data_IF_835628054038
#
_entry.id   IF_835628054038
#
_cell.length_a   1.000
_cell.length_b   1.000
_cell.length_c   1.000
_cell.angle_alpha   90.00
_cell.angle_beta   90.00
_cell.angle_gamma   90.00
#
_symmetry.space_group_name_H-M   'P 1'
#
loop_
_entity.id
_entity.type
_entity.pdbx_description
1 polymer ?
#
# COMPACT_ATOMS: atom_id res chain seq x y z
N UNK A 1 -5.20 -26.85 23.26
CA UNK A 1 -4.41 -27.18 22.36
C UNK A 1 -4.05 -26.04 21.62
N UNK A 2 -2.49 -25.53 21.43
CA UNK A 2 -2.07 -24.34 20.46
C UNK A 2 -2.20 -24.94 19.23
N UNK A 3 -2.54 -24.29 18.24
CA UNK A 3 -2.59 -25.03 16.53
C UNK A 3 -1.12 -24.97 16.03
N UNK A 4 -1.14 -26.05 15.74
CA UNK A 4 0.14 -26.24 14.76
C UNK A 4 0.26 -25.34 13.27
N UNK A 5 -0.30 -24.67 12.97
CA UNK A 5 -1.46 -23.92 12.18
C UNK A 5 -0.38 -22.68 11.72
N UNK A 6 0.78 -22.60 10.67
CA UNK A 6 1.22 -21.60 10.00
C UNK A 6 0.08 -21.14 9.04
N UNK A 7 0.22 -19.12 9.91
CA UNK A 7 0.01 -18.63 8.58
C UNK A 7 1.11 -17.75 7.93
N UNK A 8 1.33 -17.37 6.91
CA UNK A 8 2.24 -16.79 6.38
C UNK A 8 1.10 -15.69 5.03
N UNK A 9 1.68 -14.59 4.85
CA UNK A 9 1.15 -13.46 4.10
C UNK A 9 2.71 -12.68 3.44
N UNK A 10 2.36 -12.65 2.22
CA UNK A 10 3.10 -11.96 1.40
C UNK A 10 2.75 -11.08 0.99
N UNK A 11 3.64 -9.86 0.75
CA UNK A 11 2.90 -8.22 1.11
C UNK A 11 4.08 -7.51 0.55
N UNK A 12 3.79 -6.83 -0.50
CA UNK A 12 4.42 -5.74 -0.81
C UNK A 12 3.94 -3.60 -0.96
N UNK A 13 4.72 -3.04 -0.73
CA UNK A 13 4.36 -1.72 -0.54
C UNK A 13 5.12 -1.07 -2.39
N UNK A 14 4.10 -0.71 -2.85
CA UNK A 14 4.06 -0.32 -3.90
C UNK A 14 4.34 1.14 -3.70
N UNK A 15 5.68 1.63 -3.82
CA UNK A 15 5.69 3.31 -3.85
C UNK A 15 6.13 3.76 -4.84
N UNK A 16 5.79 5.55 -5.12
CA UNK A 16 6.24 5.92 -6.14
C UNK A 16 7.53 6.26 -6.35
N UNK A 17 8.06 6.47 -7.61
CA UNK A 17 9.60 6.10 -8.19
C UNK A 17 10.14 7.40 -7.26
N UNK A 18 11.36 7.47 -7.27
CA UNK A 18 12.29 7.75 -6.19
C UNK A 18 11.92 9.30 -6.44
N UNK A 19 11.63 9.76 -7.42
CA UNK A 19 11.62 11.15 -7.93
C UNK A 19 10.29 12.13 -7.27
N UNK A 20 9.33 11.10 -7.22
CA UNK A 20 7.82 11.67 -6.32
C UNK A 20 8.44 11.15 -5.27
N UNK A 21 9.29 10.16 -4.36
CA UNK A 21 9.25 9.87 -3.23
C UNK A 21 10.09 10.43 -2.37
N UNK A 22 9.99 11.30 -1.46
CA UNK A 22 11.18 11.31 -0.27
C UNK A 22 11.63 10.18 0.56
N UNK A 23 10.78 9.11 0.31
CA UNK A 23 11.30 8.61 1.29
C UNK A 23 12.00 7.37 0.94
N UNK A 24 12.01 7.23 -0.84
CA UNK A 24 12.20 6.40 -1.50
C UNK A 24 11.56 5.92 -2.10
N UNK A 25 12.07 4.67 -3.66
CA UNK A 25 11.32 3.81 -4.41
C UNK A 25 11.91 3.41 -5.44
N UNK A 26 11.02 2.45 -6.43
CA UNK A 26 12.02 2.55 -7.71
C UNK A 26 12.50 3.63 -8.67
N UNK A 27 13.55 3.16 -9.27
CA UNK A 27 14.08 4.17 -10.08
C UNK A 27 13.20 4.78 -10.94
N UNK A 28 12.21 4.00 -11.84
CA UNK A 28 11.57 4.48 -12.71
C UNK A 28 10.54 3.36 -12.84
N UNK A 29 9.47 3.68 -13.53
CA UNK A 29 8.21 2.97 -13.48
C UNK A 29 8.41 1.57 -14.36
N UNK A 30 9.05 1.39 -15.39
CA UNK A 30 9.52 0.26 -15.62
C UNK A 30 10.08 -0.64 -14.92
N UNK A 31 10.55 -0.11 -13.80
CA UNK A 31 10.73 -1.13 -12.46
C UNK A 31 9.78 -1.59 -11.85
N UNK A 32 9.21 -0.60 -11.63
CA UNK A 32 8.15 -0.50 -10.49
C UNK A 32 7.15 -1.78 -10.92
N UNK A 33 6.81 -1.41 -12.12
CA UNK A 33 5.94 -2.42 -13.06
C UNK A 33 5.95 -4.10 -13.27
N UNK A 34 7.90 -4.02 -13.07
CA UNK A 34 8.37 -5.19 -13.32
C UNK A 34 8.21 -6.36 -11.87
N UNK A 35 8.51 -5.29 -11.24
CA UNK A 35 8.76 -5.73 -9.91
C UNK A 35 7.23 -6.33 -9.34
N UNK A 36 6.58 -5.31 -9.18
CA UNK A 36 4.81 -5.60 -9.29
C UNK A 36 4.32 -7.03 -9.58
N UNK A 37 4.65 -7.06 -11.24
CA UNK A 37 4.29 -7.80 -12.12
C UNK A 37 4.59 -9.40 -11.56
N UNK A 38 6.13 -9.56 -11.49
CA UNK A 38 6.71 -10.86 -11.44
C UNK A 38 6.49 -11.20 -9.93
N UNK A 39 6.27 -10.17 -8.68
CA UNK A 39 6.09 -10.66 -7.06
C UNK A 39 4.59 -11.24 -6.90
N UNK A 40 3.65 -10.42 -7.62
CA UNK A 40 2.34 -11.01 -7.79
C UNK A 40 2.11 -12.14 -8.20
N UNK A 41 2.72 -12.95 -9.72
CA UNK A 41 2.45 -13.56 -10.35
C UNK A 41 3.34 -14.54 -9.68
N UNK A 42 4.63 -14.83 -9.01
CA UNK A 42 5.37 -15.64 -8.76
C UNK A 42 4.71 -16.21 -6.87
N UNK A 43 3.75 -15.13 -6.65
CA UNK A 43 2.83 -15.56 -5.01
C UNK A 43 1.62 -15.96 -5.58
N UNK A 44 0.93 -15.71 -6.66
CA UNK A 44 -0.45 -16.51 -6.93
C UNK A 44 0.25 -17.90 -7.39
N UNK A 45 1.38 -18.06 -8.33
CA UNK A 45 1.66 -19.23 -9.20
C UNK A 45 2.14 -20.23 -8.36
N UNK A 46 2.49 -19.72 -6.66
CA UNK A 46 2.40 -20.50 -5.58
C UNK A 46 1.05 -20.68 -4.83
N UNK A 47 0.09 -20.78 -4.93
CA UNK A 47 -0.88 -21.07 -4.43
C UNK A 47 -1.48 -19.69 -3.33
N UNK A 48 -0.61 -18.80 -3.40
CA UNK A 48 -0.80 -17.76 -2.14
C UNK A 48 -1.47 -16.51 -2.80
N UNK A 49 -1.60 -15.81 -1.92
CA UNK A 49 -2.47 -14.51 -1.93
C UNK A 49 -1.85 -13.49 -1.89
N UNK A 50 -0.92 -12.43 -2.80
CA UNK A 50 -0.18 -11.30 -2.48
C UNK A 50 -1.64 -9.84 -2.05
N UNK A 51 -0.67 -9.18 -0.79
CA UNK A 51 -1.48 -7.92 -1.07
C UNK A 51 -0.78 -7.06 -0.80
N UNK A 52 -1.18 -6.07 -1.84
CA UNK A 52 0.05 -4.91 -2.56
C UNK A 52 -0.82 -3.44 -1.44
N UNK A 53 0.07 -2.91 -0.75
CA UNK A 53 -0.79 -1.78 -0.13
C UNK A 53 0.46 -0.40 -1.17
N UNK A 54 -0.58 0.05 -1.51
CA UNK A 54 -0.28 1.40 -2.96
C UNK A 54 -0.58 2.74 -1.77
N UNK A 55 1.05 3.24 -2.77
CA UNK A 55 0.33 4.98 -2.58
C UNK A 55 -0.17 5.01 -3.78
N UNK A 56 -1.23 6.69 -3.66
CA UNK A 56 -1.56 6.98 -4.75
C UNK A 56 -1.30 7.09 -6.05
N UNK A 57 0.16 7.66 -6.04
CA UNK A 57 0.87 8.24 -7.59
C UNK A 57 0.77 6.18 -8.30
N UNK A 58 1.20 5.30 -7.47
CA UNK A 58 1.82 4.09 -8.25
C UNK A 58 0.30 3.70 -8.70
N UNK A 59 -0.98 3.99 -7.73
CA UNK A 59 -2.28 3.36 -8.32
C UNK A 59 -3.10 3.88 -9.21
N UNK A 60 -2.16 5.56 -9.94
CA UNK A 60 -2.36 6.00 -10.36
C UNK A 60 -2.03 5.11 -12.01
N UNK A 61 -0.94 5.06 -11.74
CA UNK A 61 0.18 4.89 -12.78
C UNK A 61 0.07 3.58 -13.09
N UNK A 62 -0.43 2.21 -12.54
CA UNK A 62 -0.35 0.77 -12.49
C UNK A 62 -2.13 0.33 -12.26
N UNK A 63 -2.61 1.28 -12.11
CA UNK A 63 -4.51 0.50 -12.23
C UNK A 63 -4.62 -0.36 -12.67
N UNK A 64 -4.11 -0.64 -14.22
CA UNK A 64 -4.32 -2.20 -14.79
C UNK A 64 -3.67 -2.77 -14.39
N UNK A 65 -2.53 -3.30 -14.12
CA UNK A 65 -2.06 -4.12 -13.32
C UNK A 65 -2.76 -4.86 -12.22
N UNK A 66 -2.61 -3.53 -11.18
CA UNK A 66 -3.27 -4.04 -10.35
C UNK A 66 -4.42 -4.85 -10.24
N UNK A 67 -5.29 -4.12 -11.14
CA UNK A 67 -6.72 -4.91 -11.53
C UNK A 67 -6.86 -6.10 -11.74
N UNK A 68 -5.88 -5.99 -12.91
CA UNK A 68 -5.52 -7.12 -13.47
C UNK A 68 -5.00 -8.55 -12.55
N UNK A 69 -4.12 -8.16 -11.52
CA UNK A 69 -3.88 -8.78 -10.27
C UNK A 69 -5.18 -9.03 -8.98
N UNK A 70 -5.95 -8.29 -9.28
CA UNK A 70 -6.93 -8.19 -7.89
C UNK A 70 -7.84 -9.44 -8.97
N UNK A 71 -7.89 -9.36 -9.93
CA UNK A 71 -9.38 -10.32 -10.46
C UNK A 71 -8.48 -12.06 -10.50
N UNK A 72 -7.07 -11.62 -9.88
CA UNK A 72 -6.16 -13.53 -10.25
C UNK A 72 -6.31 -13.39 -8.34
N UNK A 73 -7.06 -12.94 -7.68
CA UNK A 73 -6.60 -12.81 -6.10
C UNK A 73 -6.03 -12.00 -4.94
N UNK A 74 -5.42 -11.48 -6.05
CA UNK A 74 -4.47 -10.10 -5.33
C UNK A 74 -5.20 -9.71 -4.10
N UNK A 75 -4.91 -8.35 -3.05
CA UNK A 75 -5.55 -7.99 -2.19
C UNK A 75 -4.79 -6.60 -2.29
N UNK A 76 -5.65 -5.46 -2.62
CA UNK A 76 -5.30 -3.84 -2.85
C UNK A 76 -5.52 -3.12 -1.38
N UNK A 77 -4.59 -2.60 -1.05
CA UNK A 77 -4.74 -1.75 -0.04
C UNK A 77 -4.26 -0.66 0.36
N UNK A 78 -4.21 0.53 1.44
CA UNK A 78 -3.43 1.46 1.04
C UNK A 78 -2.35 1.35 1.52
N UNK A 79 -1.22 2.22 0.97
CA UNK A 79 0.27 2.39 1.66
C UNK A 79 -0.18 3.77 1.82
N UNK A 80 0.35 4.50 3.01
CA UNK A 80 -0.27 6.27 3.30
C UNK A 80 1.15 6.19 3.76
N UNK A 81 1.95 7.78 3.10
CA UNK A 81 3.03 8.19 3.68
C UNK A 81 2.47 9.57 3.97
N UNK A 82 2.13 10.14 4.74
CA UNK A 82 1.50 11.60 4.94
C UNK A 82 2.13 12.48 4.21
N UNK A 83 3.47 12.91 3.91
CA UNK A 83 4.09 13.34 3.27
C UNK A 83 4.27 13.54 1.70
N UNK A 84 3.59 12.28 1.41
CA UNK A 84 3.06 12.52 -0.55
C UNK A 84 1.50 13.47 -0.30
N UNK A 85 1.15 13.66 0.76
CA UNK A 85 -0.04 14.63 0.54
C UNK A 85 0.12 16.13 1.49
N UNK A 86 1.62 16.10 1.81
CA UNK A 86 2.39 17.57 2.31
C UNK A 86 2.28 17.69 3.21
N UNK A 87 1.78 16.50 4.77
CA UNK A 87 1.75 16.48 6.01
C UNK A 87 3.65 16.80 6.50
N UNK A 88 3.55 17.04 7.62
CA UNK A 88 5.13 17.75 7.89
C UNK A 88 6.04 16.22 8.63
N UNK A 89 5.05 15.53 8.65
CA UNK A 89 5.88 14.41 9.66
C UNK A 89 5.35 12.78 9.11
N UNK A 90 5.36 12.10 9.61
CA UNK A 90 4.94 10.59 9.79
C UNK A 90 3.75 10.52 10.82
N UNK A 91 2.86 9.38 10.22
CA UNK A 91 1.93 9.29 10.51
C UNK A 91 1.66 8.68 12.26
N UNK A 92 2.47 8.39 12.63
CA UNK A 92 2.81 8.44 14.04
C UNK A 92 3.15 9.34 14.83
N UNK A 93 3.62 10.59 13.69
CA UNK A 93 3.71 12.11 14.92
C UNK A 93 2.53 12.42 15.14
N UNK A 94 1.40 12.21 14.72
CA UNK A 94 -0.04 12.80 14.46
C UNK A 94 -0.85 12.34 15.81
N UNK A 95 -1.55 12.67 16.43
CA UNK A 95 -2.66 12.83 16.79
C UNK A 95 -3.65 12.09 16.29
N UNK A 96 -4.95 11.42 16.90
CA UNK A 96 -5.75 10.67 16.52
C UNK A 96 -6.71 11.26 15.10
N UNK A 97 -7.03 12.56 15.55
CA UNK A 97 -8.21 12.98 14.61
C UNK A 97 -7.08 13.22 13.72
N UNK A 98 -5.95 13.86 13.38
CA UNK A 98 -5.58 14.24 12.46
C UNK A 98 -4.63 12.71 11.64
N UNK A 99 -4.92 11.57 12.56
CA UNK A 99 -4.47 10.78 11.67
C UNK A 99 -5.39 10.23 11.00
N UNK A 100 -6.89 10.53 11.03
CA UNK A 100 -7.73 9.64 10.63
C UNK A 100 -8.23 10.74 9.30
N UNK A 101 -8.09 12.04 9.40
CA UNK A 101 -7.84 13.14 8.39
C UNK A 101 -6.84 12.74 7.37
N UNK A 102 -5.98 12.19 7.58
CA UNK A 102 -4.13 12.00 6.68
C UNK A 102 -4.70 10.41 6.02
N UNK A 103 -5.22 9.26 6.78
CA UNK A 103 -5.75 8.23 6.09
C UNK A 103 -6.74 8.18 5.57
N UNK A 104 -7.90 9.05 5.65
CA UNK A 104 -9.06 9.60 4.50
C UNK A 104 -8.70 10.26 3.36
N UNK A 105 -7.74 11.19 3.26
CA UNK A 105 -7.07 11.87 2.20
C UNK A 105 -6.29 10.68 1.06
N UNK A 106 -5.85 10.00 2.06
CA UNK A 106 -4.74 8.54 1.12
C UNK A 106 -6.14 7.58 0.70
N UNK A 107 -6.85 7.39 1.64
CA UNK A 107 -8.12 6.26 0.75
C UNK A 107 -9.06 7.44 0.13
N UNK A 108 -9.55 8.13 0.19
CA UNK A 108 -10.02 9.32 -0.89
C UNK A 108 -9.40 9.01 -2.62
N UNK A 109 -8.53 9.57 -2.43
CA UNK A 109 -7.17 9.29 -3.45
C UNK A 109 -7.06 8.22 -4.36
N UNK A 110 -6.92 6.77 -3.06
CA UNK A 110 -7.00 5.70 -3.83
C UNK A 110 -8.58 5.42 -4.25
N UNK A 111 -9.04 5.53 -3.80
CA UNK A 111 -10.82 5.20 -4.24
C UNK A 111 -11.34 6.13 -5.38
N UNK A 112 -10.62 6.76 -5.99
CA UNK A 112 -10.89 7.54 -7.41
C UNK A 112 -10.20 7.03 -8.03
N UNK A 113 -8.87 5.83 -7.74
CA UNK A 113 -8.24 4.97 -9.13
C UNK A 113 -9.34 3.69 -9.02
N UNK A 114 -9.56 3.13 -7.48
CA UNK A 114 -10.11 1.67 -8.09
C UNK A 114 -11.65 1.91 -7.79
N UNK A 115 -12.38 2.83 -7.82
CA UNK A 115 -13.57 2.56 -7.82
C UNK A 115 -14.50 2.26 -6.14
N UNK A 116 -13.20 1.80 -5.61
CA UNK A 116 -14.35 1.13 -4.33
C UNK A 116 -13.14 1.90 -3.24
N UNK A 117 -13.44 1.41 -1.72
CA UNK A 117 -12.53 2.10 -0.34
C UNK A 117 -11.25 0.86 -0.37
N UNK A 118 -10.07 1.62 0.37
CA UNK A 118 -9.18 0.16 1.10
C UNK A 118 -9.94 -0.27 2.02
N UNK A 119 -9.92 -1.63 2.47
CA UNK A 119 -10.41 -2.17 3.63
C UNK A 119 -8.85 -2.46 5.00
N UNK A 120 -8.05 -2.43 3.88
CA UNK A 120 -6.74 -2.74 4.72
C UNK A 120 -5.49 -1.35 4.47
N UNK A 121 -5.06 -1.33 5.06
CA UNK A 121 -4.18 -0.02 5.53
C UNK A 121 -2.76 -0.37 6.23
N UNK A 122 -1.43 0.40 5.52
CA UNK A 122 -0.11 0.07 6.47
C UNK A 122 -0.02 1.62 6.26
N UNK A 123 0.41 1.78 7.36
CA UNK A 123 1.52 3.57 7.69
C UNK A 123 3.09 3.55 7.66
N UNK A 124 3.15 4.12 6.13
CA UNK A 124 4.50 4.51 5.87
C UNK A 124 5.84 4.44 7.16
N UNK A 125 6.82 3.52 6.63
CA UNK A 125 8.04 3.07 7.44
C UNK A 125 7.99 2.89 8.71
N UNK A 126 6.33 1.85 8.96
CA UNK A 126 5.89 1.29 10.33
C UNK A 126 5.74 2.65 11.59
N UNK A 127 5.45 3.71 11.01
CA UNK A 127 5.32 5.30 11.62
C UNK A 127 3.90 5.30 12.44
N UNK A 128 3.72 5.11 13.55
CA UNK A 128 2.58 4.61 14.03
C UNK A 128 2.90 4.92 15.69
N UNK A 129 1.63 5.25 16.64
CA UNK A 129 1.80 5.67 17.80
C UNK A 129 0.47 5.18 18.35
N UNK A 130 0.20 5.06 19.79
CA UNK A 130 -0.62 4.64 20.44
C UNK A 130 -1.93 5.24 19.84
N UNK A 131 -2.61 6.26 19.13
CA UNK A 131 -3.47 6.81 19.27
C UNK A 131 -3.73 6.36 17.44
N UNK A 132 -2.66 5.70 17.05
CA UNK A 132 -3.04 4.92 15.75
C UNK A 132 -3.53 3.50 16.17
N UNK A 133 -4.10 2.94 16.99
CA UNK A 133 -4.65 1.66 17.41
C UNK A 133 -5.75 1.82 18.50
N UNK A 134 -6.13 3.26 18.48
CA UNK A 134 -7.44 3.53 19.86
C UNK A 134 -8.57 3.70 18.52
#
# INVERSE_FOLDING_TARGET
MASDTLYAAFTMDCEAIERLSPQGGPKAWEQSERSIRNFGECVLAAGMKPTFFIVAEAAEKHHKLFGELAQKGAELGLHCHPQNDGFADFLGGYHVDKQKEIIEVGAAKWAQVFGRRPTTFRAGNTSTNNDTFM
#
